data_IF_062989448203
#
_entry.id   IF_062989448203
#
_cell.length_a   1.000
_cell.length_b   1.000
_cell.length_c   1.000
_cell.angle_alpha   90.00
_cell.angle_beta   90.00
_cell.angle_gamma   90.00
#
_symmetry.space_group_name_H-M   'P 1'
#
loop_
_entity.id
_entity.type
_entity.pdbx_description
1 polymer ?
#
# COMPACT_ATOMS: atom_id res chain seq x y z
N UNK A 1 0.64 7.52 24.78
CA UNK A 1 1.72 8.62 25.20
C UNK A 1 2.98 8.24 24.63
N UNK A 2 3.59 7.24 25.17
CA UNK A 2 4.58 7.12 24.17
C UNK A 2 4.89 7.30 22.49
N UNK A 3 3.98 6.61 21.74
CA UNK A 3 4.10 6.63 20.85
C UNK A 3 3.86 8.14 19.90
N UNK A 4 3.03 8.94 21.09
CA UNK A 4 2.79 10.24 20.49
C UNK A 4 4.42 11.12 20.05
N UNK A 5 5.35 11.30 20.86
CA UNK A 5 6.29 11.76 21.26
C UNK A 5 6.87 11.49 19.96
N UNK A 6 7.14 9.90 19.48
CA UNK A 6 8.52 9.65 18.74
C UNK A 6 7.11 9.79 16.60
N UNK A 7 6.03 10.65 16.67
CA UNK A 7 5.68 10.78 15.78
C UNK A 7 6.15 11.96 14.70
N UNK A 8 6.37 12.50 13.96
CA UNK A 8 6.44 13.65 13.77
C UNK A 8 4.97 14.40 12.86
N UNK A 9 5.66 15.69 12.87
CA UNK A 9 4.12 16.31 12.38
C UNK A 9 4.61 17.12 10.85
N UNK A 10 3.75 16.76 10.09
CA UNK A 10 4.63 17.80 8.50
C UNK A 10 3.35 18.98 8.57
N UNK A 11 4.01 19.67 7.74
CA UNK A 11 3.30 21.10 7.55
C UNK A 11 1.54 20.85 6.91
N UNK A 12 1.48 19.86 6.29
CA UNK A 12 0.12 19.45 5.85
C UNK A 12 -0.51 18.52 7.37
N UNK A 13 -0.24 18.41 8.44
CA UNK A 13 -0.77 17.65 9.56
C UNK A 13 -0.06 16.24 9.96
N UNK A 14 0.02 16.04 8.55
CA UNK A 14 0.32 14.23 8.83
C UNK A 14 0.99 14.00 9.64
N UNK A 15 0.74 12.90 10.67
CA UNK A 15 1.60 12.52 11.72
C UNK A 15 2.06 11.03 10.97
N UNK A 16 3.68 11.34 10.97
CA UNK A 16 4.76 10.20 10.30
C UNK A 16 5.38 9.67 11.36
N UNK A 17 5.50 7.77 11.58
CA UNK A 17 6.36 7.46 12.21
C UNK A 17 7.59 6.72 11.05
N UNK A 18 9.03 7.35 11.20
CA UNK A 18 9.89 7.42 10.35
C UNK A 18 10.39 5.98 10.49
N UNK A 19 10.91 5.51 9.47
CA UNK A 19 11.85 4.22 9.81
C UNK A 19 12.98 4.59 10.09
N UNK A 20 13.83 3.57 10.65
CA UNK A 20 15.54 3.93 11.43
C UNK A 20 16.30 4.15 10.57
N UNK A 21 17.03 5.30 10.64
CA UNK A 21 18.03 6.10 9.82
C UNK A 21 19.24 5.10 9.36
N UNK A 22 19.37 4.09 9.93
CA UNK A 22 20.30 2.84 10.00
C UNK A 22 19.71 1.59 9.51
N UNK A 23 19.89 0.98 8.60
CA UNK A 23 18.92 0.01 8.04
C UNK A 23 19.05 -1.21 9.21
N UNK A 24 20.52 -1.14 9.88
CA UNK A 24 20.70 -2.41 10.61
C UNK A 24 19.93 -2.40 11.78
N UNK A 25 19.33 -1.07 12.33
CA UNK A 25 18.53 -1.14 13.41
C UNK A 25 17.23 -1.49 12.85
N UNK A 26 16.60 -1.36 11.57
CA UNK A 26 15.36 -1.88 11.57
C UNK A 26 15.24 -3.78 11.37
N UNK A 27 16.38 -4.42 11.48
CA UNK A 27 16.96 -5.55 11.30
C UNK A 27 16.59 -5.92 12.74
N UNK A 28 16.62 -5.04 13.76
CA UNK A 28 17.08 -5.54 14.82
C UNK A 28 15.55 -5.28 15.75
N UNK A 29 14.22 -4.60 14.81
CA UNK A 29 12.82 -4.53 15.51
C UNK A 29 12.31 -5.91 15.22
N UNK A 30 11.69 -6.29 16.03
CA UNK A 30 10.79 -7.55 16.39
C UNK A 30 9.44 -6.99 15.28
N UNK A 31 9.12 -8.77 14.38
CA UNK A 31 8.14 -8.52 13.91
C UNK A 31 6.43 -8.18 15.03
N UNK A 32 6.99 -8.65 16.42
CA UNK A 32 5.81 -8.21 17.20
C UNK A 32 5.50 -7.26 17.41
N UNK A 33 7.02 -6.10 17.44
CA UNK A 33 6.76 -4.75 17.96
C UNK A 33 6.14 -3.86 16.72
N UNK A 34 6.06 -4.53 15.30
CA UNK A 34 5.20 -3.84 14.31
C UNK A 34 3.65 -3.86 14.53
N UNK A 35 3.60 -5.24 14.75
CA UNK A 35 2.36 -5.13 15.06
C UNK A 35 1.39 -5.10 16.20
N UNK A 36 2.40 -4.75 17.32
CA UNK A 36 1.76 -3.29 18.70
C UNK A 36 2.15 -1.93 18.01
N UNK A 37 2.76 -1.30 17.17
CA UNK A 37 2.50 -0.15 17.08
C UNK A 37 1.34 0.24 16.16
N UNK A 38 1.13 -0.79 14.95
CA UNK A 38 0.23 -1.27 14.13
C UNK A 38 -1.28 -0.83 14.97
N UNK A 39 -1.33 -1.86 15.53
CA UNK A 39 -2.47 -1.32 17.05
C UNK A 39 -2.93 -0.60 17.73
N UNK A 40 -1.78 0.39 17.94
CA UNK A 40 -1.78 1.59 18.65
C UNK A 40 -2.33 2.87 17.64
N UNK A 41 -1.42 2.84 17.00
CA UNK A 41 -1.84 3.96 15.87
C UNK A 41 -3.20 4.00 14.99
N UNK A 42 -3.74 2.26 15.02
CA UNK A 42 -5.00 2.43 14.08
C UNK A 42 -6.62 2.59 15.29
N UNK A 43 -5.58 2.91 16.91
CA UNK A 43 -6.55 3.53 17.99
C UNK A 43 -6.49 5.24 17.51
N UNK A 44 -5.27 5.58 17.12
CA UNK A 44 -5.17 6.82 17.12
C UNK A 44 -5.60 7.81 15.76
N UNK A 45 -5.76 6.85 14.87
CA UNK A 45 -6.16 7.74 13.47
C UNK A 45 -7.55 6.78 12.61
N UNK A 46 -8.20 7.61 11.83
CA UNK A 46 -8.86 6.91 10.61
C UNK A 46 -8.23 6.37 10.00
N UNK A 47 -6.98 6.62 9.00
CA UNK A 47 -6.17 5.99 8.29
C UNK A 47 -4.79 5.50 8.90
N UNK A 48 -4.32 4.59 8.43
CA UNK A 48 -3.19 4.04 9.31
C UNK A 48 -2.36 3.56 7.72
N UNK A 49 -1.41 4.66 6.48
CA UNK A 49 -0.64 3.81 6.05
C UNK A 49 0.65 3.68 6.11
N UNK A 50 1.08 2.15 5.82
CA UNK A 50 2.35 1.62 6.09
C UNK A 50 2.39 1.57 4.64
N UNK A 51 4.11 2.45 4.07
CA UNK A 51 4.85 2.00 3.27
C UNK A 51 6.24 0.85 3.95
N UNK A 52 6.05 -0.25 2.64
CA UNK A 52 6.27 -1.55 2.66
C UNK A 52 8.03 -1.54 1.77
N UNK A 53 9.10 -2.05 2.39
CA UNK A 53 9.87 -2.53 1.35
C UNK A 53 9.57 -3.80 0.57
N UNK A 54 9.70 -4.00 -0.81
CA UNK A 54 9.43 -5.26 -1.41
C UNK A 54 9.39 -6.07 -1.44
N UNK A 55 10.09 -6.97 -0.12
CA UNK A 55 10.47 -8.25 0.49
C UNK A 55 9.26 -9.00 0.71
N UNK A 56 9.15 -9.76 0.30
CA UNK A 56 7.65 -10.81 1.50
C UNK A 56 8.26 -11.64 1.78
N UNK A 57 8.81 -10.92 3.82
CA UNK A 57 9.76 -11.55 4.28
C UNK A 57 8.54 -11.27 5.41
N UNK A 58 8.68 -12.36 6.71
CA UNK A 58 7.67 -12.72 7.94
C UNK A 58 7.40 -10.80 8.07
N UNK A 59 7.93 -9.96 8.45
CA UNK A 59 7.33 -8.73 8.97
C UNK A 59 6.16 -8.16 7.90
N UNK A 60 6.42 -8.52 6.83
CA UNK A 60 5.54 -7.95 5.32
C UNK A 60 4.00 -8.45 5.83
N UNK A 61 4.46 -9.81 5.71
CA UNK A 61 3.26 -10.95 6.41
C UNK A 61 2.75 -10.59 7.56
N UNK A 62 3.31 -9.94 8.49
CA UNK A 62 2.57 -9.86 9.93
C UNK A 62 1.19 -8.33 9.48
N UNK A 63 2.13 -7.62 8.66
CA UNK A 63 1.95 -5.94 8.20
C UNK A 63 0.66 -6.24 7.50
N UNK A 64 0.66 -7.22 6.61
CA UNK A 64 -0.70 -7.61 5.23
C UNK A 64 -2.07 -8.09 6.59
N UNK A 65 -1.43 -8.78 7.25
CA UNK A 65 -2.54 -9.63 8.14
C UNK A 65 -3.25 -8.43 9.06
N UNK A 66 -2.45 -7.43 9.41
CA UNK A 66 -3.03 -6.22 10.00
C UNK A 66 -3.68 -5.34 8.96
N UNK A 67 -3.49 -5.70 8.04
CA UNK A 67 -4.02 -4.35 7.03
C UNK A 67 -5.89 -4.57 6.31
N UNK A 68 -6.33 -3.81 6.40
CA UNK A 68 -8.18 -3.50 5.87
C UNK A 68 -7.78 -4.17 3.86
N UNK A 69 -6.95 -2.79 3.47
CA UNK A 69 -6.57 -3.16 2.17
C UNK A 69 -5.20 -2.97 1.44
N UNK A 70 -4.44 -4.01 0.53
CA UNK A 70 -3.48 -3.92 0.48
C UNK A 70 -3.62 -3.06 -0.73
N UNK A 71 -3.09 -2.57 -1.28
CA UNK A 71 -2.55 -1.77 -2.61
C UNK A 71 -0.77 -2.22 -3.23
N UNK A 72 -1.53 -3.01 -3.65
CA UNK A 72 -0.12 -3.70 -4.58
C UNK A 72 0.37 -2.94 -6.16
N UNK A 73 1.41 -1.94 -5.89
CA UNK A 73 1.62 -1.59 -7.05
C UNK A 73 2.71 -2.37 -8.12
N UNK A 74 2.14 -2.43 -9.10
CA UNK A 74 2.80 -2.31 -10.51
C UNK A 74 3.11 -2.28 -11.29
N UNK A 75 4.45 -1.87 -12.18
CA UNK A 75 4.79 -1.14 -13.17
C UNK A 75 4.37 -2.27 -14.67
N UNK A 76 4.09 -0.86 -15.59
CA UNK A 76 3.50 -1.41 -16.66
C UNK A 76 5.02 -1.93 -17.61
N UNK A 77 5.56 -3.09 -17.08
CA UNK A 77 6.92 -3.89 -17.77
C UNK A 77 7.09 -5.19 -17.27
N UNK A 78 7.66 -6.10 -18.20
CA UNK A 78 7.59 -7.39 -17.61
C UNK A 78 7.89 -8.12 -16.85
N UNK A 79 9.63 -6.99 -16.26
CA UNK A 79 10.07 -8.09 -15.07
C UNK A 79 8.92 -7.04 -13.80
N UNK A 80 8.72 -5.96 -13.73
CA UNK A 80 7.14 -6.19 -12.32
C UNK A 80 6.14 -6.53 -12.84
N UNK A 81 5.47 -7.32 -13.52
CA UNK A 81 4.41 -8.17 -13.94
C UNK A 81 4.67 -9.31 -13.55
N UNK A 82 6.31 -9.92 -14.15
CA UNK A 82 7.15 -11.37 -13.08
C UNK A 82 7.08 -11.03 -12.19
N UNK A 83 7.74 -10.05 -11.06
CA UNK A 83 7.82 -9.89 -9.82
C UNK A 83 6.24 -10.24 -9.39
N UNK A 84 5.44 -9.49 -10.00
CA UNK A 84 4.17 -9.18 -9.00
C UNK A 84 3.78 -10.77 -9.42
N UNK A 85 3.57 -11.97 -10.17
CA UNK A 85 3.38 -12.80 -10.17
C UNK A 85 3.36 -13.54 -9.34
N UNK A 86 4.91 -13.63 -9.46
CA UNK A 86 4.95 -14.27 -7.65
C UNK A 86 5.30 -14.13 -6.83
N UNK A 87 4.64 -12.77 -6.22
CA UNK A 87 4.39 -12.84 -5.14
C UNK A 87 2.67 -12.84 -4.66
N UNK A 88 1.88 -12.62 -5.82
CA UNK A 88 0.43 -13.02 -5.87
C UNK A 88 0.52 -14.76 -5.82
N UNK A 89 1.16 -15.66 -6.16
CA UNK A 89 1.41 -16.82 -6.64
C UNK A 89 1.73 -17.28 -4.95
N UNK A 90 2.62 -16.94 -4.06
CA UNK A 90 2.65 -16.82 -2.70
C UNK A 90 1.82 -16.74 -1.83
N UNK A 91 1.26 -15.37 -2.14
CA UNK A 91 0.10 -15.18 -1.09
C UNK A 91 -1.11 -16.01 -1.10
N UNK A 92 -1.42 -16.40 -2.52
CA UNK A 92 -2.27 -17.13 -2.64
C UNK A 92 -1.97 -18.45 -1.72
N UNK A 93 -0.88 -18.92 -1.83
CA UNK A 93 -0.56 -20.21 -1.43
C UNK A 93 -0.85 -20.43 0.08
N UNK A 94 -0.60 -19.18 0.74
CA UNK A 94 -0.66 -18.32 2.22
C UNK A 94 -1.90 -18.21 2.64
N UNK A 95 -2.91 -18.74 1.57
CA UNK A 95 -4.42 -18.48 1.45
C UNK A 95 -4.62 -16.74 2.43
N UNK A 96 -3.99 -15.71 1.14
CA UNK A 96 -4.19 -14.24 1.93
C UNK A 96 -5.40 -14.02 0.90
N UNK A 97 -6.23 -12.80 1.92
CA UNK A 97 -7.63 -13.04 1.24
C UNK A 97 -7.42 -12.06 0.05
N UNK A 98 -7.70 -12.79 -1.48
CA UNK A 98 -7.51 -11.74 -2.61
C UNK A 98 -8.47 -10.10 -2.89
N UNK A 99 -9.54 -10.25 -2.13
CA UNK A 99 -10.19 -9.16 -2.01
C UNK A 99 -9.98 -8.33 -1.19
N UNK A 100 -8.39 -8.17 -0.09
CA UNK A 100 -7.75 -7.16 0.16
C UNK A 100 -7.16 -6.29 -0.65
N UNK A 101 -6.70 -7.45 -1.63
CA UNK A 101 -5.29 -6.77 -2.73
C UNK A 101 -6.12 -5.63 -3.80
N UNK A 102 -5.34 -4.60 -4.17
CA UNK A 102 -5.96 -3.73 -4.88
C UNK A 102 -4.90 -3.50 -6.11
N UNK A 103 -5.01 -3.91 -7.41
CA UNK A 103 -3.85 -3.70 -7.85
C UNK A 103 -3.50 -2.46 -8.62
N UNK A 104 -2.92 -1.48 -8.09
CA UNK A 104 -2.24 -0.44 -8.58
C UNK A 104 -1.49 -0.29 -9.95
N UNK A 105 -1.89 -0.06 -11.24
CA UNK A 105 -0.96 -0.02 -12.41
C UNK A 105 -0.63 1.51 -11.99
N UNK A 106 1.42 1.33 -11.94
CA UNK A 106 2.14 2.40 -12.03
C UNK A 106 2.68 2.53 -13.31
N UNK A 107 2.94 3.68 -13.99
CA UNK A 107 3.78 4.06 -15.25
C UNK A 107 2.41 3.59 -16.24
N UNK A 108 1.33 4.01 -16.07
CA UNK A 108 0.58 3.00 -17.03
C UNK A 108 0.44 3.42 -18.76
N UNK A 109 1.12 4.87 -18.94
CA UNK A 109 1.55 5.11 -20.26
C UNK A 109 3.04 5.00 -20.74
N UNK A 110 3.44 3.56 -20.25
CA UNK A 110 4.90 3.00 -20.09
C UNK A 110 4.47 2.76 -21.82
N UNK A 111 5.77 3.26 -22.59
CA UNK A 111 6.06 2.23 -24.12
C UNK A 111 6.63 1.00 -24.42
N UNK A 112 6.24 0.00 -22.92
CA UNK A 112 6.58 -1.37 -23.02
C UNK A 112 5.72 -1.79 -23.79
N UNK A 113 4.52 -1.77 -24.50
CA UNK A 113 3.71 -2.32 -25.31
C UNK A 113 2.89 -3.60 -24.66
N UNK A 114 2.99 -3.58 -23.25
CA UNK A 114 2.45 -4.13 -22.95
C UNK A 114 0.53 -4.02 -22.91
N UNK A 115 -0.19 -4.98 -22.70
CA UNK A 115 -1.97 -4.79 -22.86
C UNK A 115 -2.24 -5.01 -21.57
N UNK A 116 -3.15 -4.02 -21.04
CA UNK A 116 -3.62 -4.19 -19.42
C UNK A 116 -4.52 -5.48 -19.34
N UNK A 117 -5.06 -6.17 -20.30
CA UNK A 117 -6.09 -7.59 -20.35
C UNK A 117 -4.95 -8.19 -20.72
N UNK A 118 -3.61 -8.57 -20.83
CA UNK A 118 -2.32 -9.65 -20.63
C UNK A 118 -2.14 -9.06 -19.18
N UNK A 119 -1.94 -7.97 -18.74
CA UNK A 119 -1.37 -7.91 -17.04
C UNK A 119 -2.64 -7.87 -16.20
N UNK A 120 -3.44 -8.19 -16.35
CA UNK A 120 -4.44 -8.46 -15.46
C UNK A 120 -4.92 -10.16 -15.49
N UNK A 121 -4.98 -10.78 -16.95
CA UNK A 121 -4.81 -12.04 -16.85
C UNK A 121 -3.70 -12.31 -16.75
N UNK A 122 -2.60 -12.34 -16.40
CA UNK A 122 -1.54 -12.84 -15.56
C UNK A 122 -1.49 -13.11 -14.36
N UNK A 123 -1.81 -11.77 -13.62
CA UNK A 123 -1.82 -11.35 -12.27
C UNK A 123 -2.95 -12.22 -11.69
N UNK A 124 -3.82 -12.57 -12.52
CA UNK A 124 -5.24 -12.93 -12.15
C UNK A 124 -5.84 -12.09 -11.26
N UNK A 125 -5.92 -10.80 -11.17
CA UNK A 125 -6.67 -9.62 -10.43
C UNK A 125 -6.91 -8.56 -11.57
N UNK A 126 -8.41 -7.83 -11.19
CA UNK A 126 -8.77 -6.64 -11.92
C UNK A 126 -7.43 -5.86 -11.81
N UNK A 127 -7.21 -4.59 -12.43
CA UNK A 127 -6.46 -3.37 -12.15
C UNK A 127 -7.76 -2.14 -11.40
N UNK A 128 -7.27 -1.92 -9.78
CA UNK A 128 -8.42 -1.19 -9.37
C UNK A 128 -8.23 0.58 -9.76
N UNK A 129 -6.41 1.00 -10.15
CA UNK A 129 -6.57 1.89 -10.74
C UNK A 129 -5.45 2.14 -11.39
N UNK A 130 -4.81 3.28 -12.05
CA UNK A 130 -3.86 3.52 -12.72
C UNK A 130 -3.30 4.77 -12.98
N UNK A 131 -1.92 4.94 -12.59
CA UNK A 131 -0.97 6.02 -12.20
C UNK A 131 -0.05 6.40 -13.73
N UNK A 132 -0.25 6.84 -14.07
CA UNK A 132 0.20 7.47 -15.72
C UNK A 132 1.83 8.20 -15.45
N UNK A 133 2.94 7.80 -15.32
CA UNK A 133 3.97 8.42 -15.60
C UNK A 133 4.27 9.59 -16.25
N UNK A 134 4.75 10.90 -15.64
CA UNK A 134 5.07 12.48 -15.93
C UNK A 134 5.94 12.91 -15.62
N UNK A 135 6.69 13.44 -16.07
CA UNK A 135 8.25 13.99 -15.91
C UNK A 135 8.20 15.49 -14.38
N UNK A 136 6.38 15.31 -13.98
CA UNK A 136 6.41 16.44 -13.21
C UNK A 136 6.90 15.54 -11.94
N UNK A 137 6.35 14.47 -12.01
CA UNK A 137 6.49 14.05 -10.37
C UNK A 137 8.31 13.64 -9.96
N UNK A 138 8.93 13.57 -10.44
CA UNK A 138 10.51 13.65 -10.18
C UNK A 138 10.68 14.99 -9.87
N UNK A 139 10.17 15.90 -10.60
CA UNK A 139 10.43 17.30 -10.07
C UNK A 139 9.53 18.02 -8.54
N UNK A 140 8.36 17.13 -8.44
CA UNK A 140 7.81 17.64 -7.16
C UNK A 140 8.76 16.80 -6.02
N UNK A 141 8.51 15.46 -6.76
CA UNK A 141 9.93 14.91 -5.46
C UNK A 141 11.16 16.07 -4.79
N UNK A 142 11.98 16.65 -5.81
CA UNK A 142 12.90 17.43 -5.73
C UNK A 142 13.34 18.67 -4.77
N UNK A 143 11.16 19.37 -5.53
CA UNK A 143 10.87 20.01 -4.75
C UNK A 143 10.52 20.13 -2.89
N UNK A 144 10.16 18.96 -2.65
CA UNK A 144 9.80 18.57 -1.44
C UNK A 144 8.19 18.76 -1.19
N UNK A 145 7.61 19.09 -2.35
CA UNK A 145 5.90 18.96 -2.12
C UNK A 145 5.21 18.29 -3.48
N UNK A 146 4.43 17.57 -2.77
CA UNK A 146 3.82 16.39 -3.66
C UNK A 146 3.08 16.96 -4.87
N UNK A 147 2.93 16.07 -5.46
CA UNK A 147 2.31 15.92 -7.26
C UNK A 147 0.60 17.06 -6.93
N UNK A 148 0.00 16.38 -5.92
CA UNK A 148 -1.25 16.62 -5.94
C UNK A 148 -1.15 18.05 -5.52
N UNK A 149 -0.57 18.87 -4.68
CA UNK A 149 -0.36 19.94 -4.26
C UNK A 149 0.10 21.37 -5.25
N UNK A 150 1.40 20.62 -6.25
CA UNK A 150 2.28 21.48 -6.58
C UNK A 150 1.64 21.42 -7.96
N UNK A 151 1.01 20.03 -8.54
CA UNK A 151 0.90 20.75 -10.09
C UNK A 151 -0.93 19.76 -9.75
N UNK A 152 -1.69 19.80 -9.04
CA UNK A 152 -3.08 19.44 -8.88
C UNK A 152 -4.08 19.55 -10.25
N UNK A 153 -3.59 19.61 -11.36
CA UNK A 153 -4.00 19.49 -12.78
C UNK A 153 -3.14 18.56 -13.49
N UNK A 154 -2.55 17.84 -12.72
CA UNK A 154 -1.85 17.03 -14.42
C UNK A 154 -2.41 15.49 -14.00
N UNK A 155 -2.42 14.51 -15.28
CA UNK A 155 -2.75 13.47 -15.02
C UNK A 155 -2.27 12.72 -13.69
N UNK A 156 -0.82 12.34 -12.95
CA UNK A 156 -0.70 11.37 -11.82
C UNK A 156 -1.43 12.37 -10.32
N UNK A 157 -2.19 13.46 -10.49
CA UNK A 157 -2.69 14.12 -9.43
C UNK A 157 -3.91 13.46 -9.54
N UNK A 158 -4.58 13.96 -10.43
CA UNK A 158 -6.23 13.95 -10.98
C UNK A 158 -5.87 11.40 -10.80
N UNK A 159 -4.79 11.11 -11.10
CA UNK A 159 -5.15 9.14 -10.93
C UNK A 159 -4.84 9.06 -9.42
N UNK A 160 -4.09 9.80 -8.55
CA UNK A 160 -4.10 9.45 -7.61
C UNK A 160 -5.42 9.75 -6.52
N UNK A 161 -6.59 10.91 -7.10
CA UNK A 161 -7.88 10.43 -6.53
C UNK A 161 -8.39 9.23 -6.86
N UNK A 162 -8.46 8.81 -7.78
CA UNK A 162 -8.61 7.46 -8.17
C UNK A 162 -8.16 6.03 -7.38
N UNK A 163 -6.63 6.09 -7.17
CA UNK A 163 -6.52 5.52 -5.95
C UNK A 163 -6.86 5.80 -4.56
N UNK A 164 -7.04 6.87 -4.26
CA UNK A 164 -7.52 7.32 -2.97
C UNK A 164 -9.15 6.19 -2.65
N UNK A 165 -9.72 6.96 -4.05
CA UNK A 165 -11.32 6.61 -3.62
C UNK A 165 -11.43 4.64 -3.09
N UNK A 166 -10.70 4.35 -3.69
CA UNK A 166 -10.28 2.78 -3.51
C UNK A 166 -10.12 2.68 -1.84
N UNK A 167 -9.68 3.53 -0.88
CA UNK A 167 -9.51 3.22 0.40
C UNK A 167 -10.81 3.74 0.84
N UNK A 168 -11.54 4.84 0.24
CA UNK A 168 -12.75 5.70 1.02
C UNK A 168 -14.01 4.54 0.37
N UNK A 169 -14.09 3.64 -0.12
CA UNK A 169 -14.83 2.86 -0.48
C UNK A 169 -14.26 1.68 0.60
N UNK A 170 -13.37 1.12 0.70
CA UNK A 170 -13.36 0.14 1.71
C UNK A 170 -13.91 0.31 3.23
N UNK A 171 -13.40 1.31 3.32
CA UNK A 171 -14.09 1.88 4.71
C UNK A 171 -15.83 1.95 5.03
N UNK A 172 -16.25 1.77 3.64
CA UNK A 172 -17.70 1.90 4.10
C UNK A 172 -18.29 0.81 4.20
N UNK A 173 -17.52 -0.28 3.25
CA UNK A 173 -17.96 -1.69 3.22
C UNK A 173 -17.93 -2.37 4.92
N UNK A 174 -19.31 -2.75 5.67
CA UNK A 174 -19.43 -3.23 6.75
C UNK A 174 -17.81 -4.57 6.95
N UNK A 175 -17.36 -4.18 7.75
CA UNK A 175 -16.52 -5.83 8.39
C UNK A 175 -17.43 -7.12 8.40
N UNK A 176 -17.54 -7.78 7.77
CA UNK A 176 -18.15 -8.88 8.29
C UNK A 176 -18.05 -9.64 8.65
N UNK A 177 -18.27 -9.43 9.92
CA UNK A 177 -17.56 -9.66 11.61
C UNK A 177 -17.31 -11.17 11.46
N UNK A 178 -16.12 -11.27 12.22
CA UNK A 178 -15.83 -12.46 12.57
C UNK A 178 -16.94 -13.41 12.81
N UNK A 179 -17.59 -14.05 12.73
CA UNK A 179 -18.33 -15.09 13.43
C UNK A 179 -17.44 -15.70 14.52
N UNK A 180 -18.15 -14.81 15.60
CA UNK A 180 -17.79 -15.79 17.29
C UNK A 180 -18.04 -17.04 17.25
N UNK A 181 -17.87 -18.36 16.81
CA UNK A 181 -17.74 -19.84 17.56
C UNK A 181 -18.07 -20.18 18.65
N UNK A 182 -19.55 -19.54 18.78
CA UNK A 182 -20.22 -19.82 20.48
C UNK A 182 -19.93 -21.46 20.41
N UNK A 183 -19.75 -21.99 20.51
CA UNK A 183 -19.53 -23.37 20.72
C UNK A 183 -20.18 -23.55 22.37
N UNK A 184 -21.18 -23.82 22.39
CA UNK A 184 -21.80 -23.90 23.73
C UNK A 184 -21.46 -25.24 24.57
N UNK A 185 -21.62 -25.17 25.70
CA UNK A 185 -21.56 -26.17 26.62
C UNK A 185 -21.28 -27.80 26.17
#
# INVERSE_FOLDING_TARGET
QFLETVLATTASGMRVLAAPLEPAFADEVPTVTYTRILGMLREMFDYVIVDTAPSLDERLLAILDKSDTVLFVVDMDLPSVKNAKLALETLRILNYPANKIKLVLNRSNSKARLDVDEIERSLRLPISASVPSDGLVPASINEGIPIVESHPKSKPAKAFEDVTRILLEARQQPQEGQKKRRFGR
#
